data_IF_425129168403
#
_entry.id   IF_425129168403
#
_cell.length_a   1.000
_cell.length_b   1.000
_cell.length_c   1.000
_cell.angle_alpha   90.00
_cell.angle_beta   90.00
_cell.angle_gamma   90.00
#
_symmetry.space_group_name_H-M   'P 1'
#
loop_
_entity.id
_entity.type
_entity.pdbx_description
1 polymer ?
#
# COMPACT_ATOMS: atom_id res chain seq x y z
N UNK A 1 9.62 0.31 3.89
CA UNK A 1 8.90 1.38 3.00
C UNK A 1 7.19 1.74 4.84
N UNK A 2 7.61 3.13 5.46
CA UNK A 2 6.99 3.58 6.58
C UNK A 2 5.36 3.18 6.07
N UNK A 3 4.31 3.17 5.03
CA UNK A 3 3.05 3.20 4.45
C UNK A 3 2.80 1.28 4.57
N UNK A 4 3.78 0.65 4.03
CA UNK A 4 3.38 -0.51 4.63
C UNK A 4 2.70 -0.74 6.06
N UNK A 5 3.52 -0.56 7.03
CA UNK A 5 3.27 -0.59 8.43
C UNK A 5 2.34 0.57 8.94
N UNK A 6 1.58 1.75 8.40
CA UNK A 6 0.86 1.92 8.45
C UNK A 6 -0.79 1.44 8.17
N UNK A 7 -0.60 0.85 6.97
CA UNK A 7 -1.62 0.04 6.29
C UNK A 7 -1.56 -1.30 7.02
N UNK A 8 -1.11 -1.93 7.49
CA UNK A 8 -0.65 -3.05 8.69
C UNK A 8 -1.35 -2.44 9.74
N UNK A 9 -1.29 -1.66 10.48
CA UNK A 9 -1.65 -0.92 11.90
C UNK A 9 -3.04 -0.81 11.28
N UNK A 10 -3.17 -0.39 10.56
CA UNK A 10 -4.95 -0.19 10.36
C UNK A 10 -5.76 -1.41 10.01
N UNK A 11 -5.27 -2.26 9.34
CA UNK A 11 -5.52 -3.68 8.97
C UNK A 11 -5.69 -4.56 10.36
N UNK A 12 -5.00 -4.82 10.89
CA UNK A 12 -4.98 -5.26 12.65
C UNK A 12 -5.98 -4.90 13.22
N UNK A 13 -5.80 -3.23 13.65
CA UNK A 13 -7.05 -2.63 14.26
C UNK A 13 -8.24 -2.66 14.03
N UNK A 14 -8.68 -2.93 12.36
CA UNK A 14 -10.02 -2.95 11.98
C UNK A 14 -10.76 -4.44 12.16
N UNK A 15 -9.75 -5.79 12.47
CA UNK A 15 -10.07 -6.96 12.10
C UNK A 15 -9.75 -7.58 13.58
N UNK A 16 -9.56 -6.90 14.67
CA UNK A 16 -9.75 -7.03 15.90
C UNK A 16 -11.03 -6.24 16.88
N UNK A 17 -11.33 -5.39 16.05
CA UNK A 17 -12.74 -4.82 16.14
C UNK A 17 -13.76 -5.09 15.95
N UNK A 18 -13.30 -6.08 14.18
CA UNK A 18 -14.41 -6.36 13.82
C UNK A 18 -15.30 -7.66 14.92
N UNK A 19 -14.33 -8.14 15.55
CA UNK A 19 -14.81 -9.60 16.33
C UNK A 19 -15.70 -9.50 17.29
N UNK A 20 -15.95 -8.08 17.53
CA UNK A 20 -16.61 -8.34 18.70
C UNK A 20 -17.86 -7.11 18.62
N UNK A 21 -17.90 -6.58 16.96
CA UNK A 21 -18.75 -5.61 16.31
C UNK A 21 -20.20 -5.97 16.00
N UNK A 22 -21.35 -5.36 16.51
CA UNK A 22 -22.83 -5.99 16.11
C UNK A 22 -23.32 -4.30 15.66
N UNK A 23 -23.85 -5.17 14.37
CA UNK A 23 -24.56 -4.25 13.39
C UNK A 23 -25.67 -3.49 14.61
N UNK A 24 -25.56 -2.13 14.43
CA UNK A 24 -26.89 -1.05 15.12
C UNK A 24 -28.40 -1.51 15.07
N UNK A 25 -28.77 -1.78 13.50
CA UNK A 25 -29.90 -2.07 13.45
C UNK A 25 -30.33 -3.39 13.48
N UNK A 26 -29.39 -4.28 13.36
CA UNK A 26 -30.16 -5.89 13.12
C UNK A 26 -29.20 -6.84 14.07
N UNK A 27 -28.34 -6.06 14.90
CA UNK A 27 -28.19 -6.76 16.30
C UNK A 27 -26.85 -7.91 15.83
N UNK A 28 -26.52 -8.26 14.32
CA UNK A 28 -26.27 -8.99 14.01
C UNK A 28 -24.32 -9.39 14.39
N UNK A 29 -23.40 -10.07 14.24
CA UNK A 29 -22.50 -9.44 14.14
C UNK A 29 -21.81 -9.50 12.85
N UNK A 30 -21.02 -8.33 12.94
CA UNK A 30 -20.76 -7.66 11.46
C UNK A 30 -19.38 -8.36 10.64
N UNK A 31 -18.62 -8.77 11.41
CA UNK A 31 -17.51 -10.52 11.00
C UNK A 31 -18.25 -11.12 10.16
N UNK A 32 -19.79 -11.75 10.26
CA UNK A 32 -20.44 -12.53 9.51
C UNK A 32 -20.91 -12.02 8.36
N UNK A 33 -20.97 -10.76 7.77
CA UNK A 33 -21.31 -10.03 6.63
C UNK A 33 -20.24 -10.49 5.46
N UNK A 34 -20.73 -11.05 4.50
CA UNK A 34 -19.95 -11.76 3.24
C UNK A 34 -19.15 -10.36 2.67
N UNK A 35 -20.07 -9.50 2.43
CA UNK A 35 -18.98 -8.04 1.77
C UNK A 35 -17.76 -7.65 3.03
N UNK A 36 -17.63 -7.71 4.30
CA UNK A 36 -16.84 -7.21 5.20
C UNK A 36 -15.93 -8.32 4.90
N UNK A 37 -16.01 -9.79 5.28
CA UNK A 37 -15.06 -10.35 4.56
C UNK A 37 -14.21 -10.40 3.52
N UNK A 38 -14.53 -10.13 2.36
CA UNK A 38 -13.98 -9.90 1.41
C UNK A 38 -13.50 -8.67 1.15
N UNK A 39 -13.63 -7.32 2.13
CA UNK A 39 -12.88 -6.37 2.07
C UNK A 39 -11.41 -6.51 3.36
N UNK A 40 -11.43 -7.66 4.13
CA UNK A 40 -10.64 -8.16 4.43
C UNK A 40 -9.59 -8.50 3.76
N UNK A 41 -9.93 -9.58 2.97
CA UNK A 41 -9.25 -10.34 2.03
C UNK A 41 -8.64 -8.97 1.34
N UNK A 42 -9.17 -8.86 0.58
CA UNK A 42 -8.82 -7.81 -0.61
C UNK A 42 -7.63 -7.10 0.38
N UNK A 43 -7.85 -6.12 1.54
CA UNK A 43 -7.15 -5.41 2.06
C UNK A 43 -6.16 -6.18 2.85
N UNK A 44 -6.35 -7.32 3.14
CA UNK A 44 -4.74 -7.89 3.31
C UNK A 44 -3.50 -8.31 2.62
N UNK A 45 -4.11 -8.72 1.36
CA UNK A 45 -3.35 -9.32 0.04
C UNK A 45 -2.54 -8.11 -0.72
N UNK A 46 -3.51 -6.50 -0.72
CA UNK A 46 -2.42 -5.68 -1.18
C UNK A 46 -1.53 -5.31 -0.10
N UNK A 47 -1.68 -5.54 0.77
CA UNK A 47 -0.73 -5.09 2.20
C UNK A 47 0.61 -6.12 1.59
N UNK A 48 -0.07 -7.32 1.62
CA UNK A 48 1.67 -8.38 1.16
C UNK A 48 1.88 -7.90 0.21
N UNK A 49 0.89 -7.67 -1.03
CA UNK A 49 1.56 -7.64 -2.26
C UNK A 49 2.86 -6.40 -1.81
N UNK A 50 1.88 -5.37 -1.35
CA UNK A 50 2.96 -4.28 -1.19
C UNK A 50 4.58 -4.26 -0.59
N UNK A 51 4.30 -5.75 0.58
CA UNK A 51 5.17 -6.21 1.46
C UNK A 51 6.14 -6.75 0.67
N UNK A 52 5.78 -7.85 -0.50
CA UNK A 52 6.73 -8.63 -1.25
C UNK A 52 7.59 -7.94 -2.12
N UNK A 53 6.69 -6.41 -2.90
CA UNK A 53 7.48 -5.63 -3.91
C UNK A 53 8.76 -5.04 -3.03
N UNK A 54 8.42 -4.48 -1.94
CA UNK A 54 9.64 -3.57 -1.14
C UNK A 54 10.51 -4.63 -0.64
N UNK A 55 10.15 -6.10 -0.39
CA UNK A 55 10.91 -6.98 0.24
C UNK A 55 12.04 -7.20 -1.22
N UNK A 56 11.54 -7.33 -2.31
CA UNK A 56 12.02 -7.63 -3.53
C UNK A 56 13.56 -6.57 -3.95
N UNK A 57 13.00 -5.98 -3.96
CA UNK A 57 13.51 -4.12 -4.35
C UNK A 57 14.97 -4.33 -3.46
N UNK A 58 14.37 -4.35 -2.22
CA UNK A 58 15.25 -4.60 -1.18
C UNK A 58 16.53 -5.83 -1.44
N UNK A 59 16.18 -6.86 -1.61
CA UNK A 59 17.46 -8.01 -1.69
C UNK A 59 17.85 -8.18 -3.12
N UNK A 60 17.27 -7.59 -3.63
CA UNK A 60 18.12 -6.92 -5.15
C UNK A 60 19.06 -6.13 -4.78
N UNK A 61 18.51 -5.04 -4.11
CA UNK A 61 19.81 -3.79 -4.10
C UNK A 61 20.97 -4.38 -3.23
N UNK A 62 20.80 -4.75 -2.12
CA UNK A 62 21.78 -5.43 -1.67
C UNK A 62 22.91 -7.05 -1.94
N UNK A 63 22.02 -7.60 -2.11
CA UNK A 63 23.36 -8.65 -3.98
C UNK A 63 23.65 -7.72 -4.13
N UNK A 64 23.99 -7.04 -5.33
CA UNK A 64 24.64 -6.00 -6.00
C UNK A 64 25.24 -5.00 -5.01
N UNK A 65 25.20 -4.54 -3.78
CA UNK A 65 25.92 -3.59 -3.27
C UNK A 65 27.49 -4.94 -2.56
N UNK A 66 26.03 -6.22 -2.30
CA UNK A 66 27.24 -6.95 -1.83
C UNK A 66 28.51 -7.61 -2.93
N UNK A 67 28.30 -7.44 -3.78
CA UNK A 67 29.50 -7.80 -5.54
C UNK A 67 29.92 -6.30 -5.65
N UNK A 68 29.80 -5.56 -5.25
CA UNK A 68 30.09 -4.05 -5.42
C UNK A 68 29.72 -3.62 -6.87
N UNK A 69 28.63 -4.04 -7.84
CA UNK A 69 28.08 -3.29 -8.63
C UNK A 69 26.82 -2.59 -8.31
N UNK A 70 26.50 -1.94 -9.37
CA UNK A 70 25.32 -0.92 -9.87
C UNK A 70 24.29 -1.47 -10.21
N UNK A 71 23.04 -1.01 -9.84
CA UNK A 71 21.67 -1.08 -10.77
C UNK A 71 21.60 -0.41 -12.07
N UNK A 72 21.25 -1.31 -13.17
CA UNK A 72 21.34 -0.40 -14.52
C UNK A 72 19.92 0.27 -14.82
N UNK A 73 19.95 0.79 -15.91
CA UNK A 73 18.49 1.89 -15.99
C UNK A 73 17.71 1.25 -15.63
N UNK A 74 17.31 -0.04 -16.37
CA UNK A 74 15.80 -1.03 -16.23
C UNK A 74 15.65 -1.50 -14.91
N UNK A 75 16.35 -1.78 -13.53
CA UNK A 75 16.45 -2.01 -12.79
C UNK A 75 16.07 -1.31 -11.98
N UNK A 76 16.73 0.43 -12.12
CA UNK A 76 16.08 1.62 -11.54
C UNK A 76 14.70 1.78 -11.77
N UNK A 77 14.65 1.91 -13.05
CA UNK A 77 13.10 2.22 -13.43
C UNK A 77 11.85 1.02 -12.61
N UNK A 78 12.66 -0.69 -12.97
CA UNK A 78 11.48 -1.32 -12.26
C UNK A 78 11.53 -1.22 -10.42
N UNK A 79 12.76 -0.74 -10.60
CA UNK A 79 12.46 -0.56 -8.30
C UNK A 79 11.46 0.92 -7.85
N UNK A 80 11.31 2.05 -9.15
CA UNK A 80 10.72 3.00 -8.95
C UNK A 80 9.61 2.71 -9.10
N UNK A 81 8.70 2.05 -10.35
CA UNK A 81 7.72 1.56 -10.16
C UNK A 81 7.43 0.44 -9.24
N UNK A 82 7.86 -0.40 -8.93
CA UNK A 82 7.27 -1.72 -8.24
C UNK A 82 7.38 -0.58 -6.56
N UNK A 83 8.03 0.57 -6.04
CA UNK A 83 7.96 1.35 -4.65
C UNK A 83 6.63 2.35 -5.17
N UNK A 84 6.17 2.85 -5.96
CA UNK A 84 4.69 3.33 -6.38
C UNK A 84 3.81 2.41 -6.04
N UNK A 85 3.86 1.04 -7.23
CA UNK A 85 2.84 0.48 -6.75
C UNK A 85 2.33 0.04 -5.39
N UNK A 86 3.56 -0.59 -4.00
CA UNK A 86 3.61 -0.62 -3.47
C UNK A 86 2.25 0.51 -2.28
N UNK A 87 3.14 1.55 -2.51
CA UNK A 87 2.45 2.61 -2.31
C UNK A 87 0.93 2.91 -2.32
N UNK A 88 0.59 2.50 -3.65
CA UNK A 88 -1.19 2.96 -4.08
C UNK A 88 -1.84 1.58 -3.32
N UNK A 89 -0.97 0.34 -3.10
CA UNK A 89 -1.63 -1.00 -2.51
C UNK A 89 -2.36 -0.38 -1.17
N UNK A 90 -1.04 0.46 -0.54
CA UNK A 90 -1.42 0.23 1.10
C UNK A 90 -2.37 1.42 0.88
N UNK A 91 -2.38 2.73 0.25
CA UNK A 91 -3.52 3.40 0.10
C UNK A 91 -5.06 2.59 0.13
N UNK A 92 -4.79 1.62 -1.07
CA UNK A 92 -6.13 1.01 -1.76
C UNK A 92 -6.70 0.24 -0.19
N UNK A 93 -5.62 -0.44 0.05
CA UNK A 93 -6.12 -1.33 1.24
C UNK A 93 -6.96 -0.94 2.58
N UNK A 94 -6.51 0.73 3.30
CA UNK A 94 -7.01 1.66 3.92
C UNK A 94 -8.23 2.25 3.65
N UNK A 95 -8.31 2.54 2.25
CA UNK A 95 -9.11 2.99 1.79
C UNK A 95 -10.54 1.79 1.85
N UNK A 96 -10.46 0.82 1.65
CA UNK A 96 -11.28 -0.74 1.45
C UNK A 96 -11.93 -1.06 2.89
N UNK A 97 -10.92 -0.86 3.71
CA UNK A 97 -10.92 -0.62 5.51
C UNK A 97 -11.94 0.10 5.60
N UNK A 98 -11.57 1.99 5.58
CA UNK A 98 -12.23 2.93 5.58
C UNK A 98 -13.71 3.03 5.10
N UNK A 99 -14.10 2.57 3.99
CA UNK A 99 -15.32 2.22 3.70
C UNK A 99 -16.22 1.50 4.69
N UNK A 100 -15.79 0.46 4.48
CA UNK A 100 -16.58 -0.62 5.49
C UNK A 100 -17.02 -0.17 7.13
N UNK A 101 -16.15 0.34 7.42
CA UNK A 101 -15.94 0.74 9.02
C UNK A 101 -16.80 1.67 9.13
N UNK A 102 -17.74 2.34 8.33
CA UNK A 102 -18.60 3.41 8.43
C UNK A 102 -18.41 4.62 9.68
N UNK A 103 -18.84 5.23 9.85
CA UNK A 103 -19.23 6.71 10.62
C UNK A 103 -18.12 6.55 11.88
N UNK A 104 -17.93 5.57 12.30
CA UNK A 104 -17.41 5.05 13.02
C UNK A 104 -15.29 5.15 13.21
N UNK A 105 -14.88 5.01 12.02
CA UNK A 105 -13.87 5.39 11.60
C UNK A 105 -13.29 6.91 11.68
N UNK A 106 -14.34 8.05 11.14
CA UNK A 106 -14.20 9.65 11.49
C UNK A 106 -13.55 9.66 12.26
N UNK A 107 -14.16 8.98 13.66
CA UNK A 107 -14.16 9.47 15.43
C UNK A 107 -12.75 10.01 15.48
N UNK A 108 -12.56 10.60 16.15
CA UNK A 108 -10.81 11.48 16.50
C UNK A 108 -10.86 10.35 17.90
N UNK A 109 -10.89 9.39 18.43
CA UNK A 109 -10.44 8.37 19.22
C UNK A 109 -10.61 7.05 18.48
N UNK A 110 -10.78 7.19 17.33
CA UNK A 110 -10.26 6.14 16.36
C UNK A 110 -9.06 6.05 15.65
N UNK A 111 -7.90 4.88 15.77
CA UNK A 111 -6.69 5.50 15.05
C UNK A 111 -6.76 5.07 13.48
N UNK A 112 -7.81 4.63 13.28
CA UNK A 112 -8.16 4.16 11.66
C UNK A 112 -8.26 5.74 11.01
N UNK A 113 -8.79 6.92 11.05
CA UNK A 113 -9.18 8.07 10.34
C UNK A 113 -7.44 8.41 10.63
N UNK A 114 -6.67 8.89 11.27
CA UNK A 114 -4.81 8.61 11.57
C UNK A 114 -4.63 8.20 10.61
N UNK A 115 -4.15 6.69 10.01
CA UNK A 115 -3.56 6.25 9.36
C UNK A 115 -4.35 6.48 7.63
N UNK A 116 -5.84 7.01 7.70
CA UNK A 116 -6.13 7.34 6.53
C UNK A 116 -5.47 8.39 6.01
N UNK A 117 -5.66 9.49 6.33
CA UNK A 117 -4.97 10.52 6.33
C UNK A 117 -3.52 10.37 6.34
N UNK A 118 -2.64 10.02 7.36
CA UNK A 118 -1.06 9.61 7.20
C UNK A 118 -0.84 9.14 5.87
N UNK A 119 -1.90 7.74 5.18
CA UNK A 119 -1.08 7.08 3.80
C UNK A 119 -1.28 8.33 2.85
N UNK A 120 -2.93 9.08 2.75
CA UNK A 120 -2.87 9.91 1.96
C UNK A 120 -1.88 10.94 1.78
N UNK A 121 -1.35 11.74 2.85
CA UNK A 121 -0.53 12.64 2.65
C UNK A 121 0.56 11.99 1.96
N UNK A 122 0.95 11.09 2.84
CA UNK A 122 2.38 10.33 2.16
C UNK A 122 2.37 9.92 0.73
N UNK A 123 1.59 9.59 0.80
CA UNK A 123 2.00 9.06 -1.08
C UNK A 123 1.89 10.17 -2.11
N UNK A 124 1.61 11.35 -1.81
CA UNK A 124 2.04 12.38 -2.42
C UNK A 124 3.60 13.01 -2.96
N UNK A 125 4.24 12.06 -2.18
CA UNK A 125 5.59 12.31 -2.24
C UNK A 125 6.49 11.71 -3.41
N UNK A 126 7.13 12.62 -4.44
CA UNK A 126 7.53 12.55 -5.83
C UNK A 126 7.97 11.14 -6.22
N UNK A 127 8.36 10.61 -5.39
CA UNK A 127 9.14 8.72 -5.59
C UNK A 127 8.09 7.79 -5.75
N UNK A 128 6.74 8.20 -5.30
CA UNK A 128 5.98 7.16 -4.80
C UNK A 128 4.51 7.34 -5.54
N UNK A 129 4.20 8.58 -6.37
CA UNK A 129 3.12 8.45 -7.28
C UNK A 129 3.42 7.66 -8.54
N UNK A 130 2.32 7.16 -8.73
CA UNK A 130 2.57 6.33 -9.80
C UNK A 130 2.16 6.55 -11.05
N UNK A 131 1.67 7.88 -11.37
CA UNK A 131 2.01 8.57 -12.62
C UNK A 131 2.93 9.09 -12.99
N UNK A 132 3.76 9.16 -12.49
CA UNK A 132 5.38 9.74 -12.36
C UNK A 132 6.43 8.53 -12.81
N UNK A 133 5.79 7.58 -12.08
CA UNK A 133 6.99 6.68 -11.90
C UNK A 133 6.61 5.69 -13.05
N UNK A 134 5.56 5.27 -13.30
CA UNK A 134 5.19 3.53 -13.90
C UNK A 134 5.45 4.40 -15.61
N UNK A 135 4.65 5.61 -16.15
CA UNK A 135 5.40 5.98 -17.35
C UNK A 135 6.88 5.78 -17.30
N UNK A 136 7.49 6.34 -16.62
CA UNK A 136 9.33 5.92 -16.74
C UNK A 136 9.85 4.86 -16.97
N UNK A 137 8.86 3.59 -16.31
CA UNK A 137 9.24 1.96 -16.33
C UNK A 137 9.03 1.88 -18.06
N UNK A 138 7.84 1.93 -18.53
CA UNK A 138 7.02 1.85 -19.79
C UNK A 138 7.96 2.38 -20.36
N UNK A 139 8.83 3.54 -20.87
CA UNK A 139 9.38 3.94 -21.62
C UNK A 139 10.90 3.08 -21.81
N UNK A 140 11.10 2.57 -20.37
CA UNK A 140 12.97 1.89 -20.67
C UNK A 140 12.25 0.92 -20.89
N UNK A 141 11.15 0.27 -20.66
CA UNK A 141 10.70 -1.31 -20.98
C UNK A 141 10.71 -1.56 -22.64
N UNK A 142 10.21 -0.07 -23.51
CA UNK A 142 10.09 -0.33 -24.80
C UNK A 142 11.55 0.27 -25.72
N UNK A 143 12.67 0.42 -25.16
CA UNK A 143 13.79 1.22 -25.48
C UNK A 143 13.98 2.51 -25.99
N UNK A 144 13.05 2.97 -24.84
CA UNK A 144 12.80 4.68 -24.86
C UNK A 144 13.25 4.89 -23.83
N UNK A 145 14.45 6.13 -24.03
CA UNK A 145 14.95 6.78 -22.74
C UNK A 145 13.95 7.37 -21.57
N UNK A 146 14.38 7.45 -20.48
CA UNK A 146 13.16 7.60 -18.91
C UNK A 146 13.38 9.18 -20.19
N UNK A 147 11.83 9.53 -19.11
CA UNK A 147 12.20 11.08 -19.68
C UNK A 147 12.37 12.12 -18.27
N UNK A 148 13.04 11.60 -17.34
CA UNK A 148 13.41 11.97 -16.24
C UNK A 148 15.11 11.80 -16.51
N UNK A 149 16.16 12.66 -16.88
CA UNK A 149 17.61 12.24 -16.79
C UNK A 149 18.16 11.53 -15.16
N UNK A 150 17.67 11.73 -13.82
CA UNK A 150 17.91 11.78 -12.95
C UNK A 150 17.18 10.49 -12.51
N UNK A 151 16.68 9.43 -13.38
CA UNK A 151 15.74 8.32 -12.81
C UNK A 151 17.44 7.07 -12.37
#
# INVERSE_FOLDING_TARGET
>A
MPMIGMARGAYEHFVDGLKNQTARYTGSRVAEYTTVQLKVAEAGVLIDTAYLLCREVWSQAQALVAAGDRPDLETRARWRRDGSHAARCAVQAVDLIHTVSGTTADRLDNPLQRHFRDLHSAVHQIQLVWDINAPEFGRVAVGLPPANPGL
#
